data_IF_092456595542
#
_entry.id   IF_092456595542
#
_cell.length_a   1.000
_cell.length_b   1.000
_cell.length_c   1.000
_cell.angle_alpha   90.00
_cell.angle_beta   90.00
_cell.angle_gamma   90.00
#
_symmetry.space_group_name_H-M   'P 1'
#
loop_
_entity.id
_entity.type
_entity.pdbx_description
1 polymer ?
#
# COMPACT_ATOMS: atom_id res chain seq x y z
N UNK A 1 8.13 -10.41 -9.79
CA UNK A 1 9.07 -10.12 -9.00
C UNK A 1 9.20 -8.42 -9.19
N UNK A 2 10.08 -7.66 -8.66
CA UNK A 2 10.31 -6.11 -8.87
C UNK A 2 11.38 -6.48 -9.83
N UNK A 3 11.81 -5.85 -10.47
CA UNK A 3 12.74 -5.84 -11.69
C UNK A 3 14.09 -5.91 -10.73
N UNK A 4 14.97 -6.33 -10.44
CA UNK A 4 16.34 -6.20 -9.72
C UNK A 4 16.38 -4.57 -9.85
N UNK A 5 16.21 -3.77 -10.73
CA UNK A 5 16.75 -2.25 -10.91
C UNK A 5 16.02 -1.48 -10.42
N UNK A 6 14.92 -1.96 -9.71
CA UNK A 6 13.90 -0.69 -9.60
C UNK A 6 13.37 -0.87 -8.02
N UNK A 7 13.29 0.04 -7.62
CA UNK A 7 13.40 0.47 -5.93
C UNK A 7 12.44 1.71 -5.78
N UNK A 8 11.39 1.38 -4.58
CA UNK A 8 10.44 2.08 -4.42
C UNK A 8 10.99 2.89 -2.74
N UNK A 9 10.54 4.72 -3.05
CA UNK A 9 11.44 4.75 -2.04
C UNK A 9 10.11 6.10 -1.64
N UNK A 10 10.69 6.97 -0.32
CA UNK A 10 10.48 8.44 -0.01
C UNK A 10 10.99 9.44 -0.44
N UNK A 11 10.93 10.18 -0.88
CA UNK A 11 11.74 11.52 -2.09
C UNK A 11 11.32 12.32 -0.62
N UNK A 12 12.36 13.20 -1.27
CA UNK A 12 12.86 14.68 0.14
C UNK A 12 11.13 15.28 0.00
N UNK A 13 10.72 15.56 -0.52
CA UNK A 13 9.11 16.27 -1.01
C UNK A 13 7.98 14.82 -0.38
N UNK A 14 8.45 14.02 0.47
CA UNK A 14 7.71 12.79 0.93
C UNK A 14 6.58 11.81 0.05
N UNK A 15 6.44 12.54 -1.54
CA UNK A 15 6.33 11.15 -2.40
C UNK A 15 6.73 9.96 -2.38
N UNK A 16 5.82 9.04 -3.14
CA UNK A 16 6.30 7.77 -3.11
C UNK A 16 6.85 7.65 -4.51
N UNK A 17 7.99 7.45 -4.93
CA UNK A 17 9.23 7.45 -5.78
C UNK A 17 9.57 6.18 -6.29
N UNK A 18 9.47 5.42 -7.58
CA UNK A 18 9.95 4.62 -8.64
C UNK A 18 11.16 4.90 -8.85
N UNK A 19 12.09 4.37 -8.74
CA UNK A 19 13.92 5.16 -9.27
C UNK A 19 14.32 3.85 -10.03
N UNK A 20 14.37 4.21 -10.59
CA UNK A 20 15.16 2.84 -12.15
C UNK A 20 16.70 2.98 -12.20
N UNK A 21 17.10 1.99 -11.52
CA UNK A 21 19.02 1.97 -11.64
C UNK A 21 19.59 1.91 -13.31
N UNK A 22 18.85 1.12 -14.38
CA UNK A 22 19.59 1.21 -15.29
C UNK A 22 19.34 2.33 -16.05
N UNK A 23 18.00 2.79 -16.08
CA UNK A 23 18.03 4.39 -17.11
C UNK A 23 17.90 5.29 -16.45
N UNK A 24 18.29 5.35 -15.11
CA UNK A 24 18.19 6.64 -13.67
C UNK A 24 16.80 7.58 -13.38
N UNK A 25 15.84 7.10 -13.97
CA UNK A 25 14.71 7.78 -13.87
C UNK A 25 13.96 7.17 -12.74
N UNK A 26 13.03 8.54 -12.34
CA UNK A 26 12.55 8.69 -11.00
C UNK A 26 11.21 8.89 -11.61
N UNK A 27 10.10 7.60 -11.00
CA UNK A 27 8.57 8.40 -11.44
C UNK A 27 8.02 8.74 -9.88
N UNK A 28 7.65 9.76 -9.73
CA UNK A 28 6.35 9.91 -8.33
C UNK A 28 5.39 8.55 -9.27
N UNK A 29 5.15 7.94 -7.99
CA UNK A 29 3.73 6.90 -8.30
C UNK A 29 2.61 7.07 -7.09
N UNK A 30 2.76 8.19 -6.13
CA UNK A 30 2.28 8.32 -5.26
C UNK A 30 2.49 9.82 -4.46
N UNK A 31 1.77 10.90 -4.71
CA UNK A 31 1.78 11.89 -3.87
C UNK A 31 1.95 11.98 -2.48
N UNK A 32 2.39 13.07 -1.86
CA UNK A 32 2.71 13.02 -0.60
C UNK A 32 1.44 13.87 0.37
N UNK A 33 0.37 14.58 -0.58
CA UNK A 33 -0.62 15.11 -0.29
C UNK A 33 -1.84 13.28 0.23
N UNK A 34 -1.54 12.22 -0.59
CA UNK A 34 -2.21 11.18 0.04
C UNK A 34 -1.65 10.59 1.34
N UNK A 35 -0.38 10.55 1.35
CA UNK A 35 0.13 10.02 2.71
C UNK A 35 -0.47 11.32 3.65
N UNK A 36 -0.64 12.39 4.16
CA UNK A 36 -0.92 13.38 4.76
C UNK A 36 -2.17 13.44 5.26
N UNK A 37 -3.20 13.51 4.03
CA UNK A 37 -4.11 13.14 4.15
C UNK A 37 -4.91 11.71 4.80
N UNK A 38 -4.09 10.50 4.71
CA UNK A 38 -4.65 9.62 5.14
C UNK A 38 -3.82 8.74 6.22
N UNK A 39 -2.88 9.78 6.32
CA UNK A 39 -1.47 9.49 7.89
C UNK A 39 -1.21 7.89 7.63
N UNK A 40 -1.02 7.69 6.52
CA UNK A 40 -0.71 6.37 5.97
C UNK A 40 0.59 5.71 7.21
N UNK A 41 0.40 4.87 7.45
CA UNK A 41 1.41 4.08 8.43
C UNK A 41 2.60 3.56 7.61
N UNK A 42 1.90 2.62 6.89
CA UNK A 42 3.03 1.49 5.76
C UNK A 42 2.72 1.38 4.76
N UNK A 43 3.20 1.39 3.85
CA UNK A 43 2.88 1.75 2.14
C UNK A 43 3.28 0.59 1.43
N UNK A 44 3.13 -0.49 0.17
CA UNK A 44 3.98 -1.15 -0.73
C UNK A 44 3.04 -1.08 -2.39
N UNK A 45 3.95 -1.25 -2.86
CA UNK A 45 3.85 -1.42 -4.61
C UNK A 45 3.14 -3.02 -5.03
N UNK A 46 2.37 -3.18 -6.26
CA UNK A 46 1.66 -4.21 -6.60
C UNK A 46 3.06 -4.31 -7.37
N UNK A 47 3.11 -5.83 -7.72
CA UNK A 47 4.03 -6.30 -8.89
C UNK A 47 4.34 -5.89 -10.34
N UNK A 48 2.78 -5.53 -10.61
CA UNK A 48 2.50 -4.76 -11.72
C UNK A 48 2.55 -3.30 -12.00
N UNK A 49 2.84 -2.61 -10.51
CA UNK A 49 2.94 -0.80 -10.32
C UNK A 49 1.70 -0.43 -10.56
N UNK A 50 0.38 -1.35 -10.61
CA UNK A 50 -1.06 -0.33 -10.90
C UNK A 50 -1.76 0.16 -9.52
N UNK A 51 -0.98 -0.37 -8.76
CA UNK A 51 -1.62 -0.39 -7.28
C UNK A 51 -0.40 0.03 -6.37
N UNK A 52 -0.80 0.69 -5.30
CA UNK A 52 -0.37 0.93 -4.01
C UNK A 52 -1.10 0.21 -2.55
N UNK A 53 -1.05 -0.73 -1.70
CA UNK A 53 -1.00 -1.21 -0.78
C UNK A 53 -0.69 -0.06 0.61
N UNK A 54 -2.05 0.47 1.15
CA UNK A 54 -1.40 1.49 2.15
C UNK A 54 -2.22 0.63 3.73
N UNK A 55 -1.76 1.10 4.66
CA UNK A 55 -2.34 0.83 6.03
C UNK A 55 -2.54 1.75 6.76
N UNK A 56 -3.46 2.19 7.25
CA UNK A 56 -3.85 3.35 8.05
C UNK A 56 -4.69 2.86 9.46
N UNK A 57 -4.76 3.97 10.25
CA UNK A 57 -5.13 3.63 11.82
C UNK A 57 -4.33 2.63 12.40
N UNK A 58 -3.29 1.94 11.80
CA UNK A 58 -2.58 0.97 12.78
C UNK A 58 -2.32 0.87 14.77
N UNK A 59 -2.72 -0.13 14.78
CA UNK A 59 -3.15 -0.73 16.37
C UNK A 59 -1.68 -1.07 16.76
N UNK A 60 -0.98 -0.50 17.16
CA UNK A 60 0.46 -1.39 17.95
C UNK A 60 0.75 -2.28 18.61
N UNK A 61 -0.45 -2.27 19.43
CA UNK A 61 -0.80 -3.32 20.80
C UNK A 61 -1.46 -4.95 19.85
N UNK A 62 -2.45 -4.25 19.30
CA UNK A 62 -3.13 -5.81 18.65
C UNK A 62 -2.83 -5.89 16.75
N UNK A 63 -1.58 -4.85 16.34
CA UNK A 63 -1.17 -5.12 14.90
C UNK A 63 -2.13 -4.86 13.70
N UNK A 64 -3.12 -4.91 14.32
CA UNK A 64 -4.45 -4.29 13.49
C UNK A 64 -4.63 -2.87 12.74
N UNK A 65 -4.54 -3.01 11.16
CA UNK A 65 -4.79 -1.50 10.99
C UNK A 65 -5.88 -1.45 9.60
N UNK A 66 -6.68 -0.97 9.18
CA UNK A 66 -7.38 -0.58 7.31
C UNK A 66 -6.26 -0.53 6.46
N UNK A 67 -7.07 -1.59 5.98
CA UNK A 67 -6.02 -1.24 4.81
C UNK A 67 -6.56 -0.72 3.53
N UNK A 68 -6.12 -0.26 2.97
CA UNK A 68 -6.31 0.84 1.51
C UNK A 68 -5.69 0.28 -0.08
N UNK A 69 -6.41 0.15 -1.02
CA UNK A 69 -5.62 0.12 -2.15
C UNK A 69 -5.95 1.87 -3.19
N UNK A 70 -4.44 2.39 -3.27
CA UNK A 70 -4.59 3.66 -4.24
C UNK A 70 -4.57 2.88 -5.46
N UNK A 71 -5.11 3.61 -6.62
CA UNK A 71 -5.14 3.11 -7.99
C UNK A 71 -3.79 4.40 -8.38
N UNK A 72 -2.50 3.65 -9.00
CA UNK A 72 -1.72 4.88 -9.40
C UNK A 72 -2.64 5.56 -10.58
N UNK A 73 -3.15 5.28 -11.61
CA UNK A 73 -3.30 5.65 -12.58
C UNK A 73 -4.47 7.30 -12.83
N UNK A 74 -5.45 6.81 -11.83
CA UNK A 74 -6.28 8.07 -11.47
C UNK A 74 -6.54 8.49 -10.06
N UNK A 75 -5.62 8.37 -9.20
CA UNK A 75 -5.27 8.72 -7.84
C UNK A 75 -6.40 8.14 -6.84
N UNK A 76 -7.38 7.07 -7.34
CA UNK A 76 -8.35 6.77 -6.52
C UNK A 76 -7.96 5.97 -5.31
N UNK A 77 -9.10 5.97 -3.79
CA UNK A 77 -8.63 5.17 -3.34
C UNK A 77 -9.91 4.55 -2.76
N UNK A 78 -9.50 3.11 -2.47
CA UNK A 78 -10.76 2.19 -2.19
C UNK A 78 -10.40 1.46 -1.07
N UNK A 79 -11.34 0.80 0.26
CA UNK A 79 -11.12 0.22 1.01
C UNK A 79 -10.36 -1.25 0.22
N UNK A 80 -9.46 -1.90 0.94
CA UNK A 80 -9.15 -3.29 0.50
C UNK A 80 -10.32 -4.06 0.60
N UNK A 81 -11.04 -4.35 1.39
CA UNK A 81 -12.63 -5.30 1.56
C UNK A 81 -13.60 -3.98 1.24
N UNK A 82 -14.10 -4.71 -0.15
CA UNK A 82 -14.97 -3.70 -0.94
C UNK A 82 -16.90 -3.73 0.19
N UNK A 83 -16.69 -5.18 0.78
CA UNK A 83 -17.76 -4.80 1.59
C UNK A 83 -17.66 -4.64 3.33
N UNK A 84 -16.85 -4.34 3.38
CA UNK A 84 -16.23 -3.57 4.99
C UNK A 84 -15.04 -2.73 5.10
N UNK A 85 -15.40 -1.25 4.82
CA UNK A 85 -14.76 -0.40 4.42
C UNK A 85 -14.10 -0.16 6.07
N UNK A 86 -14.43 -0.48 6.72
CA UNK A 86 -13.80 -0.24 8.39
C UNK A 86 -13.20 -1.64 9.17
N UNK A 87 -12.92 -2.71 8.13
CA UNK A 87 -12.67 -4.04 8.65
C UNK A 87 -11.29 -3.80 8.99
N UNK A 88 -10.62 -4.11 9.81
CA UNK A 88 -9.23 -4.05 10.45
C UNK A 88 -8.48 -5.17 10.54
N UNK A 89 -7.34 -5.69 9.51
CA UNK A 89 -6.64 -6.70 9.45
C UNK A 89 -5.43 -6.64 10.45
N UNK A 90 -5.18 -7.43 10.45
CA UNK A 90 -3.66 -8.05 11.25
C UNK A 90 -2.69 -8.16 10.18
N UNK A 91 -2.99 -7.96 8.92
CA UNK A 91 -1.93 -8.40 7.97
C UNK A 91 -2.61 -8.18 6.29
N UNK A 92 -2.05 -7.67 5.53
CA UNK A 92 -2.04 -7.84 4.35
C UNK A 92 -0.73 -7.59 3.04
N UNK A 93 -0.44 -8.13 2.26
CA UNK A 93 0.33 -7.51 1.15
C UNK A 93 0.01 -8.38 -0.30
N UNK A 94 1.06 -7.91 -1.08
CA UNK A 94 1.04 -8.16 -2.10
C UNK A 94 1.48 -9.52 -2.80
N UNK A 95 0.66 -10.20 -3.47
CA UNK A 95 1.18 -11.86 -3.70
C UNK A 95 2.61 -11.63 -4.92
N UNK A 96 2.90 -12.86 -5.47
CA UNK A 96 4.10 -12.42 -6.43
C UNK A 96 3.88 -12.11 -7.86
N UNK A 97 2.87 -12.42 -8.37
CA UNK A 97 2.36 -11.99 -9.65
C UNK A 97 1.06 -10.89 -9.81
N UNK A 98 1.13 -9.99 -10.44
CA UNK A 98 0.24 -9.18 -11.26
C UNK A 98 0.03 -8.39 -9.50
N UNK A 99 -1.47 -7.86 -9.41
CA UNK A 99 -2.45 -7.10 -8.73
C UNK A 99 -2.97 -8.53 -7.48
N UNK A 100 -2.45 -9.39 -7.67
CA UNK A 100 -3.02 -9.99 -6.22
C UNK A 100 -2.98 -9.99 -4.98
N UNK A 101 -3.81 -10.30 -3.87
CA UNK A 101 -3.39 -9.53 -2.53
C UNK A 101 -3.63 -11.03 -1.67
N UNK A 102 -2.46 -10.60 -0.78
CA UNK A 102 -2.95 -11.86 0.43
C UNK A 102 -3.61 -11.08 1.69
N UNK A 103 -4.04 -11.55 2.75
CA UNK A 103 -4.44 -10.98 3.92
C UNK A 103 -5.07 -12.22 4.70
N UNK A 104 -4.96 -11.88 5.95
CA UNK A 104 -5.30 -12.10 7.46
C UNK A 104 -6.29 -11.35 7.82
N UNK A 105 -7.35 -11.66 8.17
CA UNK A 105 -8.37 -11.14 9.60
C UNK A 105 -8.45 -11.98 10.82
N UNK A 106 -8.12 -10.70 11.69
CA UNK A 106 -8.13 -11.56 13.46
C UNK A 106 -9.72 -11.30 13.83
N UNK A 107 -10.35 -12.76 13.53
CA UNK A 107 -11.41 -13.08 14.57
C UNK A 107 -11.43 -12.80 15.33
N UNK A 108 -11.98 -11.53 17.01
CA UNK A 108 -12.39 -12.03 17.91
C UNK A 108 -13.53 -12.93 17.77
N UNK A 109 -13.28 -14.13 18.82
CA UNK A 109 -14.21 -14.82 19.05
C UNK A 109 -14.62 -14.34 20.07
N UNK A 110 -16.06 -14.10 19.97
CA UNK A 110 -17.19 -13.73 20.99
C UNK A 110 -16.73 -14.65 22.05
N UNK A 111 -16.02 -14.64 23.46
CA UNK A 111 -16.34 -15.67 24.92
C UNK A 111 -17.78 -14.77 25.56
#
# INVERSE_FOLDING_TARGET
MASDHEFLFRDADGAATIYNAETLRKTVVMPNTTFRQMNVHQYSISPDRKYILLSIDYKKHSFLAKYRIFNISNEHVVPLLHDDSNAMLQFAQWGRGGSQLVSSLHFKLLQ
#
